data_IF_726666047627
#
_entry.id   IF_726666047627
#
_cell.length_a   1.000
_cell.length_b   1.000
_cell.length_c   1.000
_cell.angle_alpha   90.00
_cell.angle_beta   90.00
_cell.angle_gamma   90.00
#
_symmetry.space_group_name_H-M   'P 1'
#
loop_
_entity.id
_entity.type
_entity.pdbx_description
1 polymer ?
#
# COMPACT_ATOMS: atom_id res chain seq x y z
N UNK A 1 -4.34 -7.37 19.83
CA UNK A 1 -4.78 -8.60 18.76
C UNK A 1 -5.22 -8.67 17.48
N UNK A 2 -5.10 -9.79 17.10
CA UNK A 2 -4.86 -10.35 15.42
C UNK A 2 -6.49 -9.83 14.72
N UNK A 3 -6.19 -9.27 13.39
CA UNK A 3 -7.00 -8.62 12.51
C UNK A 3 -8.23 -9.20 12.10
N UNK A 4 -7.86 -11.09 12.13
CA UNK A 4 -8.54 -12.11 11.20
C UNK A 4 -8.90 -11.61 9.87
N UNK A 5 -7.76 -11.11 9.38
CA UNK A 5 -8.03 -10.87 7.47
C UNK A 5 -7.82 -12.29 6.98
N UNK A 6 -8.83 -11.70 5.89
CA UNK A 6 -8.92 -13.33 4.89
C UNK A 6 -7.83 -13.34 3.53
N UNK A 7 -7.06 -12.04 3.34
CA UNK A 7 -6.19 -11.59 2.60
C UNK A 7 -5.57 -10.37 3.26
N UNK A 8 -4.19 -10.52 3.46
CA UNK A 8 -3.60 -9.43 3.00
C UNK A 8 -2.51 -8.84 1.66
N UNK A 9 -2.88 -7.38 1.06
CA UNK A 9 -2.07 -6.97 0.44
C UNK A 9 -1.09 -6.06 0.43
N UNK A 10 -0.19 -6.67 0.05
CA UNK A 10 1.48 -5.56 0.11
C UNK A 10 1.98 -5.28 -1.39
N UNK A 11 1.36 -3.54 -1.17
CA UNK A 11 1.64 -3.07 -1.97
C UNK A 11 3.11 -2.17 -2.51
N UNK A 12 3.90 -2.95 -3.32
CA UNK A 12 5.32 -1.72 -3.21
C UNK A 12 4.88 -1.17 -3.75
N UNK A 13 5.45 0.23 -3.57
CA UNK A 13 5.71 1.56 -3.94
C UNK A 13 6.43 1.79 -5.36
N UNK A 14 6.35 2.27 -6.36
CA UNK A 14 7.26 2.66 -7.39
C UNK A 14 8.44 3.81 -6.54
N UNK A 15 8.53 4.19 -5.76
CA UNK A 15 9.07 5.34 -4.50
C UNK A 15 8.12 5.97 -4.25
N UNK A 16 8.76 6.65 -2.30
CA UNK A 16 7.75 7.67 -2.08
C UNK A 16 8.49 8.95 -2.11
N UNK A 17 7.93 10.23 -2.61
CA UNK A 17 8.44 11.39 -3.29
C UNK A 17 8.98 11.81 -1.70
N UNK A 18 8.76 11.36 -0.18
CA UNK A 18 9.24 12.14 0.41
C UNK A 18 10.44 11.62 1.24
N UNK A 19 10.96 11.03 0.46
CA UNK A 19 12.06 9.71 0.76
C UNK A 19 13.28 10.07 -0.60
N UNK A 20 14.83 9.31 -0.02
CA UNK A 20 15.60 9.33 -1.40
C UNK A 20 15.28 8.43 -2.03
N UNK A 21 15.09 8.01 -3.60
CA UNK A 21 14.99 6.84 -4.23
C UNK A 21 16.24 6.52 -4.94
N UNK A 22 17.16 7.28 -4.33
CA UNK A 22 18.62 7.20 -4.89
C UNK A 22 18.96 5.69 -4.61
N UNK A 23 18.90 5.00 -3.64
CA UNK A 23 18.97 3.77 -3.02
C UNK A 23 18.16 2.37 -3.24
N UNK A 24 16.92 3.05 -3.92
CA UNK A 24 15.81 1.81 -4.13
C UNK A 24 16.44 1.35 -5.49
N UNK A 25 16.49 0.05 -5.25
CA UNK A 25 16.32 -1.35 -5.87
C UNK A 25 15.21 -0.98 -6.85
N UNK A 26 15.66 -1.32 -8.43
CA UNK A 26 14.29 -1.49 -8.95
C UNK A 26 13.09 -2.14 -9.08
N UNK A 27 11.55 -1.47 -9.35
CA UNK A 27 10.42 -2.02 -8.68
C UNK A 27 10.51 -3.43 -8.93
N UNK A 28 10.88 -3.88 -10.24
CA UNK A 28 10.65 -5.30 -10.44
C UNK A 28 11.05 -5.80 -9.50
N UNK A 29 12.66 -5.90 -9.35
CA UNK A 29 13.24 -6.47 -8.42
C UNK A 29 12.97 -6.66 -6.60
N UNK A 30 12.38 -5.67 -6.16
CA UNK A 30 11.64 -5.37 -5.02
C UNK A 30 10.26 -5.84 -5.32
N UNK A 31 9.93 -6.31 -6.21
CA UNK A 31 8.32 -7.01 -5.91
C UNK A 31 8.74 -8.79 -6.27
N UNK A 32 9.45 -9.03 -6.77
CA UNK A 32 10.35 -10.41 -6.91
C UNK A 32 10.94 -10.69 -5.39
N UNK A 33 11.90 -9.81 -5.33
CA UNK A 33 11.86 -9.93 -3.47
C UNK A 33 11.22 -10.07 -2.52
N UNK A 34 9.72 -9.06 -3.05
CA UNK A 34 9.21 -9.59 -2.08
C UNK A 34 7.84 -10.83 -1.76
N UNK A 35 7.56 -11.04 -3.45
CA UNK A 35 7.47 -12.40 -3.50
C UNK A 35 7.96 -13.94 -3.07
N UNK A 36 9.23 -13.53 -3.10
CA UNK A 36 10.05 -14.63 -2.55
C UNK A 36 9.89 -14.79 -1.05
N UNK A 37 9.46 -13.78 -0.27
CA UNK A 37 9.56 -13.89 1.17
C UNK A 37 8.09 -13.91 1.68
N UNK A 38 7.01 -13.52 0.90
CA UNK A 38 5.50 -13.87 1.12
C UNK A 38 4.86 -15.03 0.84
N UNK A 39 5.56 -16.26 1.67
CA UNK A 39 5.37 -17.81 1.28
C UNK A 39 3.31 -18.20 1.72
N UNK A 40 3.07 -16.67 2.68
CA UNK A 40 1.48 -17.10 2.86
C UNK A 40 0.96 -16.71 1.70
N UNK A 41 0.25 -17.90 1.24
CA UNK A 41 -0.61 -17.80 0.14
C UNK A 41 -1.97 -16.64 0.24
N UNK A 42 -2.40 -16.17 1.69
CA UNK A 42 -3.09 -15.36 1.85
C UNK A 42 -2.12 -13.54 2.03
N UNK A 43 -1.09 -13.45 1.69
CA UNK A 43 -0.24 -12.47 1.15
C UNK A 43 -0.07 -12.43 -0.16
N UNK A 44 -0.63 -11.14 -1.20
CA UNK A 44 -0.65 -10.93 -2.38
C UNK A 44 0.29 -9.69 -2.39
N UNK A 45 1.55 -10.02 -3.48
CA UNK A 45 2.26 -8.82 -3.08
C UNK A 45 1.93 -8.40 -4.99
N UNK A 46 1.75 -6.77 -4.69
CA UNK A 46 1.71 -5.82 -5.89
C UNK A 46 1.65 -5.00 -6.16
N UNK A 47 2.28 -4.32 -7.43
CA UNK A 47 2.69 -2.98 -7.52
C UNK A 47 1.09 -2.22 -8.31
N UNK A 48 -0.01 -2.22 -7.76
CA UNK A 48 -1.18 -1.82 -8.51
C UNK A 48 -0.85 -0.34 -8.42
N UNK A 49 -0.13 0.97 -8.23
CA UNK A 49 0.46 1.87 -8.29
C UNK A 49 1.35 1.90 -9.82
N UNK A 50 2.04 1.35 -10.01
CA UNK A 50 2.57 1.27 -11.07
C UNK A 50 1.54 1.15 -12.54
N UNK A 51 1.27 0.01 -12.16
CA UNK A 51 0.02 -0.47 -13.45
C UNK A 51 -0.80 1.07 -14.02
N UNK A 52 -0.83 1.58 -13.15
CA UNK A 52 -2.03 2.65 -13.08
C UNK A 52 -1.21 4.18 -13.18
N UNK A 53 -0.33 4.49 -13.09
CA UNK A 53 0.49 5.89 -13.04
C UNK A 53 0.00 6.49 -11.97
N UNK A 54 -0.50 6.12 -10.72
CA UNK A 54 -1.39 6.81 -9.70
C UNK A 54 0.06 7.19 -9.13
N UNK A 55 0.48 7.93 -8.52
CA UNK A 55 1.72 8.72 -7.83
C UNK A 55 1.13 8.67 -6.26
N UNK A 56 0.31 9.00 -6.04
CA UNK A 56 -0.31 8.97 -4.85
C UNK A 56 -1.17 8.33 -4.27
N UNK A 57 -1.27 7.53 -2.88
CA UNK A 57 -1.79 6.52 -2.52
C UNK A 57 -3.41 7.03 -2.35
N UNK A 58 -3.99 8.59 -2.23
CA UNK A 58 -5.35 8.54 -1.88
C UNK A 58 -6.29 8.09 -3.00
N UNK A 59 -5.45 8.30 -4.25
CA UNK A 59 -5.95 7.77 -5.87
C UNK A 59 -5.59 6.38 -6.02
N UNK A 60 -4.77 5.73 -4.97
CA UNK A 60 -4.44 4.20 -4.99
C UNK A 60 -5.90 3.38 -4.51
N UNK A 61 -6.10 4.17 -3.14
CA UNK A 61 -7.03 3.57 -2.46
C UNK A 61 -8.81 4.00 -3.19
N UNK A 62 -8.81 5.09 -3.76
CA UNK A 62 -10.38 5.06 -4.19
C UNK A 62 -10.47 4.36 -5.84
N UNK A 63 -9.25 3.75 -6.27
CA UNK A 63 -9.30 2.81 -7.54
C UNK A 63 -9.55 1.23 -6.75
N UNK A 64 -8.52 0.71 -5.70
CA UNK A 64 -8.96 -0.22 -5.02
C UNK A 64 -10.53 -0.20 -4.83
N UNK A 65 -10.80 0.70 -3.89
CA UNK A 65 -12.67 0.56 -3.38
C UNK A 65 -13.57 0.32 -4.31
N UNK A 66 -13.26 1.37 -5.67
CA UNK A 66 -14.14 1.76 -6.57
C UNK A 66 -14.28 -0.04 -7.72
N UNK A 67 -13.27 -0.73 -7.68
CA UNK A 67 -12.92 -2.23 -8.21
C UNK A 67 -13.65 -3.03 -7.65
N UNK A 68 -13.82 -3.01 -6.29
CA UNK A 68 -13.72 -4.36 -5.35
C UNK A 68 -15.12 -3.65 -4.63
N UNK A 69 -16.15 -3.68 -5.18
CA UNK A 69 -17.37 -3.31 -4.28
C UNK A 69 -17.72 -4.68 -3.79
N UNK A 70 -18.21 -4.74 -2.19
CA UNK A 70 -18.12 -6.06 -1.53
C UNK A 70 -17.25 -6.31 -0.28
N UNK A 71 -16.13 -5.59 -0.69
CA UNK A 71 -14.75 -6.04 -0.04
C UNK A 71 -14.80 -4.86 1.41
N UNK A 72 -14.70 -5.29 2.37
CA UNK A 72 -14.44 -5.21 3.31
C UNK A 72 -12.63 -4.31 3.77
N UNK A 73 -11.86 -3.02 3.32
CA UNK A 73 -10.83 -3.01 3.30
C UNK A 73 -10.20 -2.06 4.68
N UNK A 74 -9.20 -2.93 5.14
CA UNK A 74 -8.32 -2.44 6.49
C UNK A 74 -7.20 -1.52 5.83
N UNK A 75 -6.80 -0.40 6.28
CA UNK A 75 -5.18 0.38 5.75
C UNK A 75 -4.46 0.12 7.07
N UNK A 76 -3.45 -0.51 6.73
CA UNK A 76 -1.91 -1.32 7.63
C UNK A 76 -1.00 0.13 7.64
N UNK A 77 -0.61 0.36 8.51
CA UNK A 77 0.67 1.13 8.14
C UNK A 77 1.62 0.80 9.93
N UNK A 78 2.54 0.66 9.18
CA UNK A 78 3.83 1.17 10.25
C UNK A 78 3.75 2.27 11.44
N UNK A 79 4.13 2.20 12.71
CA UNK A 79 4.30 3.53 13.43
C UNK A 79 5.23 4.55 12.74
N UNK A 80 6.32 4.04 12.50
CA UNK A 80 7.20 4.89 11.96
C UNK A 80 6.49 5.75 10.80
N UNK A 81 5.12 5.75 9.86
CA UNK A 81 4.91 5.98 8.59
C UNK A 81 3.76 6.65 8.85
N UNK A 82 3.35 6.58 10.69
CA UNK A 82 2.25 7.56 11.04
C UNK A 82 2.71 8.92 11.45
N UNK A 83 3.96 9.06 11.90
CA UNK A 83 4.65 10.13 11.94
C UNK A 83 4.61 11.51 10.89
N UNK A 84 5.31 10.38 10.07
CA UNK A 84 4.85 11.98 8.55
C UNK A 84 3.64 11.85 7.78
N UNK A 85 2.95 10.63 8.54
CA UNK A 85 1.34 10.15 7.63
C UNK A 85 0.49 11.79 7.14
N UNK A 86 0.32 12.82 7.95
CA UNK A 86 -0.37 13.97 7.66
C UNK A 86 0.82 15.19 7.17
N UNK A 87 1.94 14.57 6.31
CA UNK A 87 2.70 15.30 5.03
C UNK A 87 2.37 14.13 3.60
N UNK A 88 1.33 13.26 3.92
CA UNK A 88 1.35 12.77 2.96
C UNK A 88 -0.10 13.18 1.91
N UNK A 89 -0.04 13.33 0.43
CA UNK A 89 -0.85 14.23 0.01
C UNK A 89 -2.05 13.98 0.05
N UNK A 90 -3.39 14.72 0.38
CA UNK A 90 -4.49 14.16 0.66
C UNK A 90 -4.66 13.23 1.79
N UNK A 91 -3.65 13.36 2.46
CA UNK A 91 -3.82 12.35 4.15
C UNK A 91 -5.21 12.03 4.51
N UNK A 92 -5.98 13.05 4.93
CA UNK A 92 -6.90 13.26 4.87
C UNK A 92 -8.25 12.41 4.19
N UNK A 93 -8.28 12.75 3.39
CA UNK A 93 -8.95 11.20 2.30
C UNK A 93 -8.51 9.82 2.51
N UNK A 94 -6.94 9.92 2.52
CA UNK A 94 -6.56 8.26 3.05
C UNK A 94 -7.48 7.74 4.21
N UNK A 95 -7.43 8.73 5.20
CA UNK A 95 -8.05 7.90 6.78
C UNK A 95 -9.31 8.20 6.94
N UNK A 96 -10.27 8.68 5.93
CA UNK A 96 -11.33 8.90 5.40
C UNK A 96 -11.69 7.44 4.49
N UNK A 97 -11.14 6.67 3.79
CA UNK A 97 -11.32 5.96 2.17
C UNK A 97 -11.55 4.56 3.41
N UNK A 98 -10.53 4.38 4.15
CA UNK A 98 -10.70 2.84 4.86
C UNK A 98 -9.94 2.69 6.67
N UNK A 99 -10.72 2.29 7.21
CA UNK A 99 -10.00 2.27 8.84
C UNK A 99 -8.94 1.69 8.63
N UNK A 100 -8.27 2.47 9.45
CA UNK A 100 -6.88 2.26 9.89
C UNK A 100 -6.43 0.83 10.98
N UNK A 101 -5.75 0.46 10.87
CA UNK A 101 -5.68 -0.83 12.12
C UNK A 101 -3.92 -0.47 12.57
#
# INVERSE_FOLDING_TARGET
RRLALDQLWWMVTPGNPLKSARELAPLAERLRLSEQIARNPKVKVTAFEASHHVRFTADTLALVKARNPGVDFVWIMGADSLRDFHRWQRWRQIVMTFPIA
#
